data_IF_003944030502
#
_entry.id   IF_003944030502
#
_cell.length_a   1.000
_cell.length_b   1.000
_cell.length_c   1.000
_cell.angle_alpha   90.00
_cell.angle_beta   90.00
_cell.angle_gamma   90.00
#
_symmetry.space_group_name_H-M   'P 1'
#
loop_
_entity.id
_entity.type
_entity.pdbx_description
1 polymer ?
#
# COMPACT_ATOMS: atom_id res chain seq x y z
N UNK A 1 -21.73 -10.58 43.88
CA UNK A 1 -22.38 -11.10 42.40
C UNK A 1 -22.66 -10.08 41.22
N UNK A 2 -22.98 -8.55 41.98
CA UNK A 2 -23.14 -7.83 40.72
C UNK A 2 -21.88 -7.27 39.77
N UNK A 3 -21.12 -6.92 41.05
CA UNK A 3 -19.43 -6.43 39.93
C UNK A 3 -18.96 -7.73 39.22
N UNK A 4 -19.51 -8.87 39.09
CA UNK A 4 -18.33 -9.86 38.87
C UNK A 4 -19.40 -10.22 37.11
N UNK A 5 -20.92 -9.95 37.10
CA UNK A 5 -21.83 -9.44 36.39
C UNK A 5 -21.05 -8.42 35.46
N UNK A 6 -21.05 -7.40 35.63
CA UNK A 6 -20.34 -5.86 35.26
C UNK A 6 -19.50 -6.16 34.58
N UNK A 7 -18.39 -6.53 35.07
CA UNK A 7 -16.82 -7.33 34.37
C UNK A 7 -16.78 -8.58 33.52
N UNK A 8 -17.72 -9.49 33.51
CA UNK A 8 -18.00 -10.04 32.71
C UNK A 8 -18.82 -9.84 31.20
N UNK A 9 -19.65 -8.67 31.43
CA UNK A 9 -20.11 -8.34 30.09
C UNK A 9 -19.36 -6.74 29.88
N UNK A 10 -18.27 -6.04 30.19
CA UNK A 10 -17.55 -5.25 29.64
C UNK A 10 -16.54 -6.10 29.29
N UNK A 11 -15.56 -7.08 29.23
CA UNK A 11 -14.62 -7.99 28.52
C UNK A 11 -15.87 -8.88 27.66
N UNK A 12 -16.67 -8.98 27.14
CA UNK A 12 -17.25 -9.53 26.23
C UNK A 12 -17.35 -8.33 25.14
N UNK A 13 -17.81 -6.99 25.23
CA UNK A 13 -18.11 -6.23 24.87
C UNK A 13 -16.48 -5.46 23.97
N UNK A 14 -15.70 -6.04 24.84
CA UNK A 14 -14.16 -5.28 24.22
C UNK A 14 -13.51 -6.27 23.37
N UNK A 15 -14.05 -7.49 23.72
CA UNK A 15 -13.91 -9.04 22.85
C UNK A 15 -14.24 -8.58 21.56
N UNK A 16 -15.86 -8.40 21.61
CA UNK A 16 -16.68 -8.41 20.65
C UNK A 16 -16.59 -7.27 19.64
N UNK A 17 -16.53 -6.26 20.52
CA UNK A 17 -16.26 -5.00 19.69
C UNK A 17 -14.39 -5.12 18.96
N UNK A 18 -13.78 -5.32 19.52
CA UNK A 18 -12.17 -5.04 19.01
C UNK A 18 -11.65 -6.09 18.04
N UNK A 19 -12.20 -7.02 18.25
CA UNK A 19 -12.18 -8.44 17.23
C UNK A 19 -12.90 -7.93 16.08
N UNK A 20 -14.18 -6.92 15.91
CA UNK A 20 -14.96 -6.95 15.14
C UNK A 20 -14.00 -5.68 14.18
N UNK A 21 -13.66 -4.78 15.26
CA UNK A 21 -12.89 -4.09 14.53
C UNK A 21 -11.50 -3.81 13.65
N UNK A 22 -10.76 -5.22 14.61
CA UNK A 22 -9.83 -5.38 13.74
C UNK A 22 -10.44 -6.23 12.66
N UNK A 23 -10.92 -7.27 12.37
CA UNK A 23 -11.68 -7.89 11.09
C UNK A 23 -12.23 -6.75 9.96
N UNK A 24 -12.40 -5.68 10.41
CA UNK A 24 -13.15 -4.61 9.73
C UNK A 24 -11.63 -3.88 9.41
N UNK A 25 -11.02 -3.71 10.01
CA UNK A 25 -9.40 -2.81 9.31
C UNK A 25 -8.68 -3.66 8.40
N UNK A 26 -8.75 -5.13 8.74
CA UNK A 26 -7.89 -6.25 7.87
C UNK A 26 -9.17 -6.53 6.40
N UNK A 27 -10.24 -6.30 6.43
CA UNK A 27 -11.06 -6.34 5.44
C UNK A 27 -10.55 -5.54 4.65
N UNK A 28 -10.58 -3.99 5.25
CA UNK A 28 -10.59 -2.63 4.57
C UNK A 28 -8.94 -2.54 3.66
N UNK A 29 -7.95 -2.79 4.64
CA UNK A 29 -7.08 -3.11 4.17
C UNK A 29 -6.65 -3.72 2.92
N UNK A 30 -7.16 -4.79 3.00
CA UNK A 30 -6.91 -5.85 1.93
C UNK A 30 -7.87 -6.18 0.80
N UNK A 31 -9.03 -4.74 0.54
CA UNK A 31 -9.89 -4.65 -0.17
C UNK A 31 -8.78 -3.41 -0.74
N UNK A 32 -8.75 -2.39 -0.55
CA UNK A 32 -7.62 -1.67 -0.52
C UNK A 32 -6.32 -1.86 -1.50
N UNK A 33 -5.74 -3.39 -0.86
CA UNK A 33 -4.49 -3.60 -1.50
C UNK A 33 -5.37 -4.36 -3.27
N UNK A 34 -5.81 -4.89 -3.28
CA UNK A 34 -6.69 -5.48 -4.07
C UNK A 34 -7.15 -4.31 -5.08
N UNK A 35 -7.75 -3.25 -4.58
CA UNK A 35 -8.27 -2.41 -5.57
C UNK A 35 -7.20 -1.50 -6.53
N UNK A 36 -6.22 -1.41 -5.35
CA UNK A 36 -4.73 -0.62 -5.68
C UNK A 36 -3.41 -0.96 -6.46
N UNK A 37 -3.79 -2.54 -6.88
CA UNK A 37 -2.87 -4.03 -7.40
C UNK A 37 -2.99 -3.92 -8.62
N UNK A 38 -1.90 -3.82 -9.54
CA UNK A 38 -2.07 -3.15 -11.19
C UNK A 38 -1.17 -4.97 -11.73
N UNK A 39 -1.11 -4.94 -13.18
CA UNK A 39 -0.26 -6.07 -13.71
C UNK A 39 0.52 -6.21 -14.03
N UNK A 40 1.81 -6.64 -14.51
CA UNK A 40 2.82 -6.27 -14.89
C UNK A 40 2.52 -5.46 -16.29
N UNK A 41 1.58 -6.24 -17.16
CA UNK A 41 1.74 -5.75 -18.51
C UNK A 41 1.42 -4.02 -17.96
N UNK A 42 0.24 -3.59 -17.02
CA UNK A 42 0.05 -2.40 -17.00
C UNK A 42 0.87 -1.56 -16.63
N UNK A 43 2.11 -1.89 -15.66
CA UNK A 43 3.28 -1.51 -15.38
C UNK A 43 4.14 -1.22 -16.44
N UNK A 44 4.35 -2.20 -17.27
CA UNK A 44 5.28 -2.14 -18.40
C UNK A 44 3.86 -0.91 -19.34
N UNK A 45 3.25 -0.51 -19.23
CA UNK A 45 2.52 -0.01 -20.40
C UNK A 45 2.88 1.91 -19.98
N UNK A 46 3.68 1.88 -18.37
CA UNK A 46 3.71 3.14 -18.50
C UNK A 46 5.34 3.42 -18.89
N UNK A 47 5.89 4.71 -19.63
CA UNK A 47 6.71 4.83 -20.03
C UNK A 47 7.25 5.95 -19.20
N UNK A 48 8.54 6.26 -19.09
CA UNK A 48 9.24 7.26 -18.18
C UNK A 48 8.87 8.51 -19.55
N UNK A 49 8.60 9.69 -18.78
CA UNK A 49 8.51 10.73 -19.87
C UNK A 49 6.56 11.32 -19.86
N UNK A 50 5.78 9.93 -19.56
CA UNK A 50 4.57 9.63 -19.42
C UNK A 50 4.12 10.84 -18.59
N UNK A 51 3.15 12.05 -18.88
CA UNK A 51 2.65 12.82 -17.80
C UNK A 51 1.93 11.89 -16.41
N UNK A 52 2.02 12.80 -15.75
CA UNK A 52 1.39 11.75 -14.44
C UNK A 52 0.06 11.94 -13.93
N UNK A 53 -0.78 13.05 -14.98
CA UNK A 53 -1.97 12.85 -15.34
C UNK A 53 -2.87 11.24 -15.96
N UNK A 54 -1.42 11.09 -17.00
CA UNK A 54 -2.14 10.13 -17.47
C UNK A 54 -2.25 8.94 -17.40
N UNK A 55 -1.25 9.02 -16.65
CA UNK A 55 -0.62 7.49 -15.91
C UNK A 55 -1.68 7.26 -14.87
N UNK A 56 -2.21 8.28 -14.17
CA UNK A 56 -2.98 8.27 -13.41
C UNK A 56 -4.79 8.00 -13.74
N UNK A 57 -4.64 8.18 -14.65
CA UNK A 57 -6.14 8.05 -16.01
C UNK A 57 -5.77 6.96 -16.33
N UNK A 58 -4.62 6.09 -16.36
CA UNK A 58 -4.54 4.57 -17.09
C UNK A 58 -4.52 3.91 -16.20
N UNK A 59 -4.09 3.88 -14.73
CA UNK A 59 -4.20 2.82 -14.08
C UNK A 59 -5.17 3.26 -12.68
N UNK A 60 -5.44 2.30 -11.99
CA UNK A 60 -6.63 2.19 -10.91
C UNK A 60 -6.32 3.53 -9.90
N UNK A 61 -6.65 3.46 -8.69
CA UNK A 61 -6.17 4.89 -7.74
C UNK A 61 -4.94 3.67 -7.34
N UNK A 62 -4.01 4.54 -6.81
CA UNK A 62 -2.82 4.18 -6.26
C UNK A 62 -3.08 3.81 -4.19
N UNK A 63 -2.32 3.45 -3.57
CA UNK A 63 -2.35 2.96 -2.69
C UNK A 63 -2.05 4.48 -1.76
N UNK A 64 -3.18 4.45 -0.83
CA UNK A 64 -2.87 6.13 0.12
C UNK A 64 -2.36 5.44 1.14
N UNK A 65 -1.55 6.86 1.64
CA UNK A 65 -1.18 6.57 3.10
C UNK A 65 0.23 6.32 2.55
N UNK A 66 1.11 5.54 2.20
CA UNK A 66 1.94 4.37 2.12
C UNK A 66 3.28 5.84 2.18
N UNK A 67 3.91 5.39 3.11
CA UNK A 67 5.09 6.55 2.97
C UNK A 67 6.18 5.67 2.67
N UNK A 68 7.70 5.85 2.36
CA UNK A 68 9.04 5.61 1.85
C UNK A 68 9.03 4.73 3.44
N UNK A 69 9.01 5.26 4.26
CA UNK A 69 9.14 5.31 5.63
C UNK A 69 8.64 4.03 6.42
N UNK A 70 7.36 3.90 6.14
CA UNK A 70 6.63 2.47 6.17
C UNK A 70 7.40 1.36 5.11
N UNK A 71 7.89 1.48 4.05
CA UNK A 71 8.37 0.51 2.84
C UNK A 71 9.59 0.26 3.58
N UNK A 72 10.48 1.21 3.82
CA UNK A 72 12.43 1.12 4.38
C UNK A 72 12.59 1.13 5.59
N UNK A 73 11.38 1.72 6.36
CA UNK A 73 11.94 1.94 7.73
C UNK A 73 12.92 3.31 7.86
N UNK A 74 14.37 3.10 8.74
CA UNK A 74 15.12 3.65 8.70
C UNK A 74 16.37 3.57 7.73
N UNK A 75 16.21 2.80 6.66
CA UNK A 75 17.40 2.03 5.50
C UNK A 75 17.20 3.06 4.77
N UNK A 76 19.07 4.08 4.76
CA UNK A 76 19.22 4.69 4.24
C UNK A 76 19.66 4.64 2.34
N UNK A 77 19.86 3.01 2.51
CA UNK A 77 20.39 2.26 1.18
C UNK A 77 18.60 2.68 0.06
N UNK A 78 18.33 2.34 0.98
CA UNK A 78 16.57 1.87 0.46
C UNK A 78 15.87 3.49 0.17
N UNK A 79 15.84 4.47 0.53
CA UNK A 79 15.36 5.65 0.33
C UNK A 79 15.66 6.10 -0.51
N UNK A 80 15.82 5.64 -2.16
CA UNK A 80 15.97 6.11 -3.37
C UNK A 80 14.68 6.44 -4.06
N UNK A 81 14.18 7.95 -3.13
CA UNK A 81 13.07 8.60 -4.05
C UNK A 81 13.84 9.60 -4.22
N UNK A 82 13.74 10.14 -5.92
CA UNK A 82 14.70 11.30 -6.66
C UNK A 82 14.35 12.29 -5.86
N UNK A 83 15.49 13.46 -5.82
CA UNK A 83 15.10 14.58 -5.41
C UNK A 83 14.18 15.35 -6.36
N UNK A 84 13.15 15.59 -4.58
CA UNK A 84 11.78 16.45 -5.52
C UNK A 84 10.69 15.51 -6.21
N UNK A 85 10.87 14.09 -6.34
CA UNK A 85 9.86 13.25 -6.96
C UNK A 85 8.90 13.04 -5.77
N UNK A 86 7.50 12.96 -6.41
CA UNK A 86 6.47 12.46 -6.12
C UNK A 86 6.39 10.81 -6.44
N UNK A 87 6.39 9.77 -5.56
CA UNK A 87 6.11 8.68 -5.91
C UNK A 87 4.61 8.37 -5.02
N UNK A 88 4.26 7.05 -6.03
CA UNK A 88 2.91 6.61 -6.04
C UNK A 88 3.23 4.64 -5.91
N UNK A 89 2.52 4.17 -5.27
CA UNK A 89 2.05 2.80 -4.62
C UNK A 89 1.44 1.89 -5.95
N UNK A 90 1.37 0.63 -5.90
CA UNK A 90 0.62 -0.26 -6.56
C UNK A 90 1.06 -1.71 -5.74
N UNK A 91 -0.15 -2.71 -5.89
CA UNK A 91 0.29 -3.83 -5.30
C UNK A 91 0.37 -5.18 -6.67
N UNK A 92 0.90 -6.15 -6.28
CA UNK A 92 0.88 -6.93 -7.75
C UNK A 92 0.31 -7.40 -7.53
N UNK A 93 -0.69 -7.82 -9.13
CA UNK A 93 -1.66 -9.05 -9.65
C UNK A 93 -0.90 -9.87 -10.42
N UNK A 94 -0.84 -10.87 -10.75
CA UNK A 94 -2.11 -11.80 -9.87
C UNK A 94 -0.52 -11.59 -7.83
N UNK A 95 -1.86 -11.89 -7.02
CA UNK A 95 -0.92 -11.95 -5.42
C UNK A 95 -0.51 -13.19 -5.34
N UNK A 96 -0.40 -14.27 -6.26
CA UNK A 96 0.71 -14.90 -6.24
C UNK A 96 2.24 -14.97 -6.41
N UNK A 97 2.78 -13.57 -7.34
CA UNK A 97 3.72 -13.35 -7.71
C UNK A 97 4.39 -11.93 -6.57
N UNK A 98 3.58 -12.60 -5.55
CA UNK A 98 4.09 -10.86 -4.63
C UNK A 98 5.46 -11.41 -3.83
N UNK A 99 5.64 -12.10 -3.83
CA UNK A 99 7.69 -13.06 -4.03
C UNK A 99 8.44 -11.92 -2.84
N UNK A 100 9.45 -11.46 -2.85
CA UNK A 100 10.06 -10.54 -2.32
C UNK A 100 9.97 -9.00 -2.50
N UNK A 101 8.98 -8.89 -3.39
CA UNK A 101 8.70 -7.56 -4.23
C UNK A 101 7.29 -7.27 -4.72
N UNK A 102 6.21 -7.19 -3.69
CA UNK A 102 5.18 -6.97 -3.30
C UNK A 102 4.59 -5.76 -3.98
N UNK A 103 5.60 -5.08 -3.96
CA UNK A 103 4.95 -3.66 -4.62
C UNK A 103 5.92 -3.10 -5.96
N UNK A 104 4.89 -2.35 -6.86
CA UNK A 104 5.29 -1.29 -8.09
C UNK A 104 5.22 -0.02 -7.23
N UNK A 105 6.47 0.66 -8.12
CA UNK A 105 6.83 2.16 -7.39
C UNK A 105 6.81 2.87 -9.01
N UNK A 106 6.07 3.96 -9.07
CA UNK A 106 6.42 4.91 -10.08
C UNK A 106 6.56 6.71 -9.09
N UNK A 107 7.38 6.59 -9.90
CA UNK A 107 8.10 8.40 -9.54
C UNK A 107 8.05 9.33 -10.33
N UNK A 108 7.91 10.16 -9.83
CA UNK A 108 7.08 11.80 -10.57
C UNK A 108 8.22 12.92 -10.59
N UNK A 109 8.97 13.45 -11.69
CA UNK A 109 9.49 14.57 -11.29
C UNK A 109 8.90 15.55 -12.18
N UNK A 110 8.87 16.71 -12.23
CA UNK A 110 8.37 17.72 -12.69
C UNK A 110 6.79 17.32 -13.68
N UNK A 111 6.27 16.67 -13.22
CA UNK A 111 4.62 16.64 -13.41
C UNK A 111 4.46 15.21 -14.39
N UNK A 112 5.64 14.54 -14.63
CA UNK A 112 5.93 13.42 -15.54
C UNK A 112 6.55 11.97 -14.44
N UNK A 113 6.50 11.03 -15.49
CA UNK A 113 7.43 9.38 -14.82
C UNK A 113 8.55 9.61 -15.17
N UNK A 114 9.13 9.89 -13.98
CA UNK A 114 10.81 9.61 -14.11
C UNK A 114 11.14 8.54 -13.87
N UNK A 115 10.67 7.59 -12.70
CA UNK A 115 11.13 6.50 -12.92
C UNK A 115 10.23 5.10 -12.67
N UNK A 116 10.17 3.89 -12.56
CA UNK A 116 9.34 2.80 -12.36
C UNK A 116 10.37 1.89 -11.84
N UNK A 117 10.06 1.01 -10.78
CA UNK A 117 10.63 0.10 -9.74
C UNK A 117 10.03 -0.64 -9.48
N UNK A 118 10.31 -1.86 -9.29
CA UNK A 118 9.98 -3.11 -8.28
C UNK A 118 10.50 -2.86 -6.70
N UNK A 119 9.02 -3.01 -5.82
CA UNK A 119 10.00 -2.69 -4.36
C UNK A 119 10.02 -3.83 -3.49
N UNK A 120 11.32 -4.08 -3.30
CA UNK A 120 11.58 -5.50 -2.38
C UNK A 120 11.62 -5.10 -1.11
N UNK A 121 10.35 -5.65 0.16
CA UNK A 121 10.32 -5.04 1.72
C UNK A 121 11.08 -5.76 2.08
N UNK A 122 11.96 -5.40 3.01
CA UNK A 122 12.62 -6.19 3.95
C UNK A 122 12.35 -7.27 4.91
N UNK A 123 12.73 -8.57 4.84
CA UNK A 123 12.55 -9.46 5.42
C UNK A 123 12.15 -9.38 7.27
#
# INVERSE_FOLDING_TARGET
>A
MRKVAIVISVVLVVLCGGVGWFAYQAYDMGKQLVDASITQQQFDAQKEGTPEAEVRAALPAPLENVTDRDLYGDDPAKQGMPAGASCIYYGVKPLEDVGQEPMWRLCFVGGALAEKSRISLPE
#
